data_IF_479530012071
#
_entry.id   IF_479530012071
#
_cell.length_a   1.000
_cell.length_b   1.000
_cell.length_c   1.000
_cell.angle_alpha   90.00
_cell.angle_beta   90.00
_cell.angle_gamma   90.00
#
_symmetry.space_group_name_H-M   'P 1'
#
loop_
_entity.id
_entity.type
_entity.pdbx_description
1 polymer ?
#
# COMPACT_ATOMS: atom_id res chain seq x y z
N UNK A 1 -21.42 -3.33 17.49
CA UNK A 1 -20.65 -3.17 16.36
C UNK A 1 -20.74 -2.97 15.13
N UNK A 2 -20.72 -2.05 14.26
CA UNK A 2 -20.65 -2.29 13.06
C UNK A 2 -18.83 -1.98 12.66
N UNK A 3 -19.08 -2.56 11.47
CA UNK A 3 -17.27 -2.85 11.00
C UNK A 3 -17.60 -2.30 9.34
N UNK A 4 -16.88 -0.93 8.95
CA UNK A 4 -16.50 -0.39 7.96
C UNK A 4 -15.43 -0.50 7.17
N UNK A 5 -15.21 -0.40 5.77
CA UNK A 5 -13.73 0.25 5.18
C UNK A 5 -13.67 1.60 5.84
N UNK A 6 -12.77 1.77 6.35
CA UNK A 6 -11.82 2.87 6.97
C UNK A 6 -11.02 3.59 5.89
N UNK A 7 -11.13 2.97 4.33
CA UNK A 7 -9.96 3.36 3.58
C UNK A 7 -9.00 2.60 3.29
N UNK A 8 -7.99 2.72 2.59
CA UNK A 8 -7.29 1.86 1.87
C UNK A 8 -6.07 0.56 3.07
N UNK A 9 -7.10 -0.39 3.00
CA UNK A 9 -6.79 -1.74 3.67
C UNK A 9 -6.56 -1.48 5.23
N UNK A 10 -8.17 -0.94 5.76
CA UNK A 10 -8.56 -0.41 6.71
C UNK A 10 -9.90 -0.90 6.94
N UNK A 11 -10.25 -1.52 8.61
CA UNK A 11 -11.15 -1.57 8.50
C UNK A 11 -11.52 -0.57 10.13
N UNK A 12 -13.02 -0.32 10.33
CA UNK A 12 -12.93 1.30 11.25
C UNK A 12 -14.42 0.00 12.00
N UNK A 13 -14.12 -0.25 13.30
CA UNK A 13 -15.10 -0.46 14.07
C UNK A 13 -16.14 0.56 14.75
N UNK A 14 -17.45 0.56 14.94
CA UNK A 14 -18.50 1.60 15.30
C UNK A 14 -18.78 1.26 16.81
N UNK A 15 -18.53 1.40 17.88
CA UNK A 15 -19.26 0.10 18.76
C UNK A 15 -20.27 1.40 19.59
N UNK A 16 -21.56 1.17 19.75
CA UNK A 16 -22.68 1.10 20.63
C UNK A 16 -23.19 0.91 21.95
N UNK A 17 -23.36 1.37 22.87
CA UNK A 17 -24.10 0.96 23.45
C UNK A 17 -23.09 -0.09 24.96
N UNK A 18 -23.47 -0.38 26.00
CA UNK A 18 -23.05 -1.12 27.04
C UNK A 18 -21.97 0.53 27.50
N UNK A 19 -21.37 -0.16 28.76
CA UNK A 19 -20.60 0.80 29.24
C UNK A 19 -19.37 0.69 28.70
N UNK A 20 -18.95 2.30 28.43
CA UNK A 20 -18.18 2.90 27.62
C UNK A 20 -16.47 2.05 28.07
N UNK A 21 -15.40 2.30 27.37
CA UNK A 21 -13.96 1.70 27.72
C UNK A 21 -14.09 0.89 27.18
N UNK A 22 -14.10 0.73 25.78
CA UNK A 22 -14.22 -0.23 25.01
C UNK A 22 -12.83 -0.82 24.69
N UNK A 23 -12.50 -2.30 24.80
CA UNK A 23 -11.35 -2.75 24.50
C UNK A 23 -11.64 -3.62 22.90
N UNK A 24 -10.85 -3.32 21.87
CA UNK A 24 -10.57 -4.36 20.91
C UNK A 24 -10.10 -5.51 20.74
N UNK A 25 -10.23 -6.56 19.88
CA UNK A 25 -9.27 -7.26 19.50
C UNK A 25 -9.31 -7.69 18.43
N UNK A 26 -8.81 -8.53 17.44
CA UNK A 26 -8.88 -8.61 16.10
C UNK A 26 -8.34 -10.20 15.82
N UNK A 27 -8.96 -11.49 15.52
CA UNK A 27 -8.79 -12.66 15.27
C UNK A 27 -8.05 -13.01 16.25
N UNK A 28 -8.35 -12.76 17.64
CA UNK A 28 -7.64 -12.71 18.99
C UNK A 28 -6.16 -12.08 19.31
N UNK A 29 -5.92 -11.13 18.82
CA UNK A 29 -5.02 -10.09 18.95
C UNK A 29 -5.51 -8.45 19.35
N UNK A 30 -4.99 -8.49 20.51
CA UNK A 30 -5.40 -7.51 21.28
C UNK A 30 -4.86 -6.07 20.66
N UNK A 31 -5.81 -5.39 20.55
CA UNK A 31 -5.46 -3.41 19.72
C UNK A 31 -5.51 -2.88 21.01
N UNK A 32 -6.12 -3.12 22.23
CA UNK A 32 -6.63 -1.77 22.90
C UNK A 32 -7.36 -1.66 22.98
N UNK A 33 -7.89 -0.20 23.07
CA UNK A 33 -8.73 1.28 22.68
C UNK A 33 -8.85 1.28 21.33
N UNK A 34 -7.88 1.00 20.09
CA UNK A 34 -8.12 1.02 19.10
C UNK A 34 -8.89 0.75 18.12
N UNK A 35 -9.96 1.80 17.78
CA UNK A 35 -11.38 1.27 17.16
C UNK A 35 -10.90 1.34 15.25
N UNK A 36 -9.45 1.41 14.65
CA UNK A 36 -8.87 1.46 13.46
C UNK A 36 -7.83 0.45 13.07
N UNK A 37 -8.04 -0.81 12.30
CA UNK A 37 -7.49 -1.94 12.06
C UNK A 37 -6.94 -1.57 10.89
N UNK A 38 -5.35 -1.71 10.35
CA UNK A 38 -4.63 -2.26 9.05
C UNK A 38 -4.71 -3.30 9.10
N UNK A 39 -4.82 -4.03 7.55
CA UNK A 39 -4.58 -4.71 7.58
C UNK A 39 -3.59 -5.43 6.21
N UNK A 40 -2.84 -6.75 6.20
CA UNK A 40 -2.10 -6.91 5.57
C UNK A 40 -2.12 -7.94 4.78
N UNK A 41 -2.85 -8.42 5.02
CA UNK A 41 -3.41 -9.86 3.62
C UNK A 41 -4.89 -9.66 3.80
N UNK A 42 -5.42 -10.56 2.85
CA UNK A 42 -7.06 -10.87 2.22
C UNK A 42 -7.20 -12.02 2.99
N UNK A 43 -8.24 -11.72 3.57
CA UNK A 43 -8.93 -12.80 4.46
C UNK A 43 -9.92 -12.19 5.22
N UNK A 44 -10.88 -13.17 6.37
CA UNK A 44 -11.85 -12.70 7.24
C UNK A 44 -11.59 -11.86 8.56
N UNK A 45 -11.62 -10.98 9.40
CA UNK A 45 -11.32 -10.41 9.92
C UNK A 45 -12.13 -10.50 11.41
N UNK A 46 -12.50 -11.17 11.98
CA UNK A 46 -13.53 -11.10 13.43
C UNK A 46 -12.86 -10.07 14.16
N UNK A 47 -13.63 -8.89 14.68
CA UNK A 47 -13.50 -7.58 15.83
C UNK A 47 -14.23 -8.10 16.96
N UNK A 48 -13.90 -8.69 17.94
CA UNK A 48 -14.28 -8.52 19.61
C UNK A 48 -14.04 -7.37 20.24
N UNK A 49 -15.09 -6.54 20.72
CA UNK A 49 -15.03 -5.34 21.36
C UNK A 49 -15.45 -5.90 22.89
N UNK A 50 -14.69 -5.36 24.23
CA UNK A 50 -15.43 -5.60 25.62
C UNK A 50 -15.36 -4.23 25.87
N UNK A 51 -16.57 -3.91 26.66
CA UNK A 51 -16.55 -3.13 27.32
C UNK A 51 -16.08 -2.81 28.80
N UNK A 52 -16.41 -1.83 29.58
CA UNK A 52 -15.80 -1.65 31.35
C UNK A 52 -16.15 -2.74 31.84
N UNK A 53 -17.48 -3.31 31.82
CA UNK A 53 -18.21 -4.42 32.57
C UNK A 53 -17.71 -5.55 32.45
N UNK A 54 -17.05 -6.20 30.77
CA UNK A 54 -16.76 -7.34 30.59
C UNK A 54 -17.46 -7.97 29.76
N UNK A 55 -18.38 -7.47 29.22
CA UNK A 55 -19.18 -7.72 28.20
C UNK A 55 -18.85 -7.40 26.49
N UNK A 56 -18.82 -8.67 25.94
CA UNK A 56 -18.30 -8.75 24.41
C UNK A 56 -19.40 -8.96 23.49
N UNK A 57 -19.17 -8.27 22.83
CA UNK A 57 -19.53 -8.45 20.84
C UNK A 57 -19.01 -9.02 20.17
N UNK A 58 -18.72 -9.28 19.26
CA UNK A 58 -18.34 -9.73 17.57
C UNK A 58 -19.01 -9.51 16.34
N UNK A 59 -18.32 -9.46 15.45
CA UNK A 59 -18.70 -8.85 14.32
C UNK A 59 -17.60 -9.09 12.98
N UNK A 60 -17.77 -9.57 11.89
CA UNK A 60 -16.64 -10.42 11.16
C UNK A 60 -16.92 -9.75 9.80
N UNK A 61 -15.90 -9.58 9.56
CA UNK A 61 -16.11 -8.34 7.94
C UNK A 61 -15.08 -9.24 6.78
N UNK A 62 -15.39 -9.82 5.91
CA UNK A 62 -14.44 -9.63 4.65
C UNK A 62 -13.62 -8.45 4.03
N UNK A 63 -12.07 -9.16 3.89
CA UNK A 63 -11.58 -7.48 3.50
C UNK A 63 -10.59 -8.54 2.24
N UNK A 64 -10.37 -7.38 1.45
CA UNK A 64 -9.57 -7.77 0.20
C UNK A 64 -8.47 -6.96 0.48
N UNK A 65 -7.27 -7.26 0.69
CA UNK A 65 -6.07 -6.68 0.70
C UNK A 65 -5.86 -6.01 -0.56
N UNK A 66 -5.29 -4.85 -0.54
CA UNK A 66 -4.96 -3.90 -2.65
C UNK A 66 -3.39 -3.76 -2.06
N UNK A 67 -2.83 -4.59 -2.78
CA UNK A 67 -0.81 -5.19 -2.10
C UNK A 67 -0.77 -3.90 -3.27
N UNK A 68 0.70 -3.67 -3.47
CA UNK A 68 1.40 -2.94 -4.55
C UNK A 68 2.36 -3.98 -5.22
N UNK A 69 1.86 -3.74 -6.62
CA UNK A 69 2.55 -4.87 -7.69
C UNK A 69 3.63 -3.59 -7.88
N UNK A 70 4.66 -4.51 -8.42
CA UNK A 70 5.80 -3.79 -9.42
C UNK A 70 6.26 -4.66 -10.38
N UNK A 71 6.26 -4.19 -11.79
CA UNK A 71 6.60 -4.70 -12.41
C UNK A 71 7.98 -4.79 -12.99
N UNK A 72 8.22 -5.99 -13.33
CA UNK A 72 9.53 -6.20 -13.44
C UNK A 72 10.33 -6.01 -14.67
N UNK A 73 9.31 -5.58 -16.10
CA UNK A 73 9.51 -5.20 -17.42
C UNK A 73 8.92 -4.25 -17.56
N UNK A 74 9.51 -3.28 -18.96
CA UNK A 74 9.20 -2.41 -19.41
C UNK A 74 9.64 -2.18 -20.85
N UNK A 75 8.51 -2.05 -21.73
CA UNK A 75 8.89 -2.08 -22.95
C UNK A 75 8.15 -0.43 -23.94
N UNK A 76 9.25 0.62 -23.86
CA UNK A 76 8.94 1.87 -24.13
C UNK A 76 9.08 2.07 -25.77
N UNK A 77 8.14 1.76 -26.45
CA UNK A 77 8.50 1.48 -27.99
C UNK A 77 7.13 2.59 -28.45
N UNK A 78 6.47 2.97 -27.79
CA UNK A 78 5.24 4.10 -28.41
C UNK A 78 4.25 2.95 -29.03
N UNK A 79 4.01 1.55 -28.59
CA UNK A 79 2.79 0.73 -28.97
C UNK A 79 1.65 1.32 -28.34
N UNK A 80 2.12 1.68 -27.15
CA UNK A 80 0.75 2.31 -26.11
C UNK A 80 0.43 1.00 -25.37
N UNK A 81 1.26 -0.08 -25.44
CA UNK A 81 1.24 -0.99 -24.12
C UNK A 81 2.67 -0.85 -23.44
N UNK A 82 2.99 -1.24 -22.40
CA UNK A 82 4.08 -0.82 -21.15
C UNK A 82 4.71 0.04 -21.84
N UNK A 83 4.80 1.00 -22.07
CA UNK A 83 5.87 2.28 -22.31
C UNK A 83 6.16 3.13 -21.34
N UNK A 84 5.17 3.05 -20.45
CA UNK A 84 5.92 3.64 -18.77
C UNK A 84 5.99 2.47 -17.74
N UNK A 85 6.92 3.05 -17.00
CA UNK A 85 7.49 2.31 -15.75
C UNK A 85 6.35 2.86 -14.56
N UNK A 86 5.42 2.46 -13.71
CA UNK A 86 5.03 2.59 -12.45
C UNK A 86 4.35 1.36 -11.60
N UNK A 87 4.79 1.69 -10.26
CA UNK A 87 3.58 0.75 -9.48
C UNK A 87 2.42 -0.21 -9.36
N UNK A 88 1.53 -0.61 -9.93
CA UNK A 88 0.32 -0.71 -10.04
C UNK A 88 0.08 -0.90 -8.39
N UNK A 89 -1.69 -0.15 -8.11
CA UNK A 89 -2.04 0.34 -6.84
C UNK A 89 -1.37 0.91 -6.00
N UNK A 90 -0.67 1.70 -6.69
CA UNK A 90 0.43 2.96 -5.82
C UNK A 90 -0.08 4.28 -6.05
N UNK A 91 -1.36 4.33 -6.99
CA UNK A 91 -1.97 5.07 -7.12
C UNK A 91 -2.92 5.38 -5.78
N UNK A 92 -2.85 5.04 -4.83
CA UNK A 92 -3.60 4.82 -4.00
C UNK A 92 -3.30 5.42 -2.93
N UNK A 93 -1.76 5.73 -2.85
CA UNK A 93 -1.22 6.62 -1.61
C UNK A 93 -0.92 7.95 -2.36
N UNK A 94 -1.41 8.92 -1.72
CA UNK A 94 -1.17 10.17 -2.50
C UNK A 94 0.22 11.04 -2.11
N UNK A 95 1.06 10.57 -1.21
CA UNK A 95 2.34 10.87 -0.33
C UNK A 95 3.69 10.20 -1.23
N UNK A 96 3.47 9.06 -1.82
CA UNK A 96 4.50 8.20 -2.89
C UNK A 96 5.36 8.53 -3.04
N UNK A 97 6.38 8.34 -2.74
CA UNK A 97 7.77 8.45 -3.45
C UNK A 97 8.28 7.58 -4.13
N UNK A 98 8.86 7.55 -5.09
CA UNK A 98 9.36 6.56 -6.51
C UNK A 98 10.70 7.09 -6.44
N UNK A 99 11.83 6.55 -6.46
CA UNK A 99 13.60 6.96 -6.47
C UNK A 99 13.16 5.88 -7.82
N UNK A 100 14.36 6.32 -9.21
CA UNK A 100 14.67 5.20 -9.95
C UNK A 100 15.91 5.55 -10.46
N UNK A 101 16.91 4.75 -10.24
CA UNK A 101 18.60 4.62 -10.61
C UNK A 101 19.00 3.88 -11.84
N UNK A 102 19.92 3.93 -12.01
CA UNK A 102 21.22 3.48 -13.18
C UNK A 102 21.80 2.17 -12.03
N UNK A 103 22.55 1.54 -12.58
CA UNK A 103 23.42 0.46 -11.86
C UNK A 103 24.73 0.81 -11.50
N UNK A 104 25.04 2.55 -11.37
CA UNK A 104 25.92 2.84 -11.12
C UNK A 104 25.45 3.74 -10.22
N UNK A 105 24.09 3.62 -9.38
CA UNK A 105 23.32 4.69 -8.23
C UNK A 105 22.97 5.90 -8.58
N UNK A 106 23.03 6.64 -9.67
CA UNK A 106 22.13 7.95 -10.30
C UNK A 106 21.41 7.77 -10.52
N UNK A 107 21.04 8.81 -9.16
CA UNK A 107 19.33 9.05 -9.63
C UNK A 107 18.75 9.67 -10.79
N UNK A 108 18.23 8.88 -11.49
CA UNK A 108 17.09 9.13 -12.70
C UNK A 108 16.38 10.11 -12.42
N UNK A 109 15.38 9.91 -11.63
CA UNK A 109 14.20 10.55 -11.58
C UNK A 109 13.38 10.38 -10.41
N UNK A 110 12.50 11.15 -9.66
CA UNK A 110 12.10 11.30 -8.62
C UNK A 110 9.65 11.10 -9.28
N UNK A 111 9.43 10.12 -8.59
CA UNK A 111 8.46 10.10 -9.15
C UNK A 111 7.09 9.85 -8.00
N UNK A 112 6.14 10.90 -8.48
CA UNK A 112 5.12 11.25 -7.47
C UNK A 112 3.56 10.20 -8.24
N UNK A 113 2.43 10.10 -6.98
CA UNK A 113 1.11 9.82 -7.74
C UNK A 113 1.06 10.29 -8.73
N UNK A 114 0.55 9.77 -9.76
CA UNK A 114 -0.31 9.88 -11.21
C UNK A 114 1.52 10.00 -12.35
N UNK A 115 2.43 9.93 -11.47
CA UNK A 115 3.83 10.07 -12.63
C UNK A 115 4.35 8.75 -12.81
N UNK A 116 4.63 8.30 -14.37
CA UNK A 116 5.76 7.42 -14.57
C UNK A 116 6.10 7.71 -15.53
N UNK A 117 7.66 6.80 -15.15
CA UNK A 117 8.98 6.57 -15.74
C UNK A 117 8.52 6.27 -17.13
N UNK A 118 9.64 6.76 -18.36
CA UNK A 118 9.47 6.63 -19.57
C UNK A 118 10.10 6.32 -20.15
N UNK A 119 11.46 5.63 -19.47
CA UNK A 119 12.83 5.40 -19.66
C UNK A 119 13.73 6.08 -20.15
N UNK A 120 13.30 7.55 -20.21
CA UNK A 120 14.41 8.83 -20.33
C UNK A 120 15.27 9.74 -19.34
N UNK A 121 16.33 10.03 -19.65
CA UNK A 121 16.93 10.85 -18.81
C UNK A 121 17.27 12.15 -19.39
N UNK A 122 16.80 13.30 -19.12
CA UNK A 122 17.32 14.31 -19.73
C UNK A 122 16.37 14.51 -20.75
N UNK A 123 15.64 13.96 -21.32
CA UNK A 123 15.33 13.83 -22.25
C UNK A 123 16.17 12.70 -23.65
N UNK A 124 16.62 11.92 -23.18
CA UNK A 124 17.60 11.17 -23.86
C UNK A 124 17.33 9.74 -23.54
N UNK A 125 16.72 8.83 -24.65
CA UNK A 125 16.49 7.52 -24.20
C UNK A 125 17.57 6.84 -23.49
N UNK A 126 17.52 6.06 -22.77
CA UNK A 126 18.37 4.95 -21.91
C UNK A 126 18.20 3.70 -22.69
N UNK A 127 19.41 3.06 -22.79
CA UNK A 127 19.37 1.86 -22.96
C UNK A 127 18.91 0.61 -22.36
N UNK A 128 18.75 -0.21 -23.10
CA UNK A 128 18.13 -1.76 -22.54
C UNK A 128 19.17 -2.24 -21.32
N UNK A 129 18.03 -2.39 -20.37
CA UNK A 129 18.90 -2.92 -19.20
C UNK A 129 18.13 -3.13 -17.89
N UNK A 130 18.93 -3.13 -16.92
CA UNK A 130 18.07 -2.95 -14.93
C UNK A 130 18.32 -1.63 -15.17
N UNK A 131 17.07 -1.36 -13.98
CA UNK A 131 17.29 -0.52 -13.44
C UNK A 131 16.95 -0.39 -12.17
N UNK A 132 17.11 0.37 -10.93
CA UNK A 132 16.76 -0.02 -9.90
C UNK A 132 15.91 0.84 -9.25
N UNK A 133 15.01 0.40 -8.10
CA UNK A 133 13.95 1.97 -8.05
C UNK A 133 14.18 1.67 -5.85
N UNK A 134 13.70 2.57 -5.72
CA UNK A 134 13.37 3.13 -4.02
C UNK A 134 12.16 3.34 -3.91
N UNK A 135 11.08 2.60 -3.78
CA UNK A 135 9.88 2.98 -3.18
C UNK A 135 9.30 3.43 -1.71
N UNK A 136 8.98 4.43 -1.45
CA UNK A 136 8.28 5.22 -0.22
C UNK A 136 6.99 5.09 -0.02
N UNK A 137 6.43 4.37 1.11
CA UNK A 137 4.47 5.02 0.89
C UNK A 137 4.29 6.05 1.43
N UNK A 138 4.85 6.34 2.54
CA UNK A 138 4.61 7.56 3.29
C UNK A 138 3.65 7.90 3.95
N UNK A 139 2.78 6.64 4.14
CA UNK A 139 1.74 7.12 4.48
C UNK A 139 1.91 6.49 6.56
N UNK A 140 1.14 7.57 7.12
CA UNK A 140 1.34 7.35 8.68
C UNK A 140 0.71 5.94 8.67
N UNK A 141 0.05 5.24 8.31
CA UNK A 141 -0.58 3.81 8.64
C UNK A 141 0.26 2.89 8.12
N UNK A 142 0.75 2.97 6.91
CA UNK A 142 1.73 2.07 6.11
C UNK A 142 2.64 2.83 5.84
N UNK A 143 4.10 2.95 6.17
CA UNK A 143 5.25 3.25 6.23
C UNK A 143 5.89 2.26 5.66
N UNK A 144 5.81 1.12 4.88
CA UNK A 144 6.86 0.63 4.08
C UNK A 144 7.76 1.33 2.82
N UNK A 145 8.99 0.70 3.11
CA UNK A 145 10.11 0.81 2.05
C UNK A 145 9.94 -0.94 1.06
N UNK A 146 9.86 -0.41 -0.33
CA UNK A 146 10.23 -1.28 -1.29
C UNK A 146 11.65 -0.68 -2.28
N UNK A 147 12.46 -2.05 -2.32
CA UNK A 147 13.43 -2.10 -3.04
C UNK A 147 13.97 -3.18 -3.94
N UNK A 148 14.53 -2.62 -5.41
CA UNK A 148 14.33 -3.85 -5.91
C UNK A 148 14.87 -3.46 -7.34
N UNK A 149 14.47 -3.74 -8.59
CA UNK A 149 15.18 -4.12 -10.01
C UNK A 149 14.05 -4.50 -10.84
N UNK A 150 14.04 -3.86 -12.02
CA UNK A 150 13.27 -4.03 -13.16
C UNK A 150 14.02 -3.90 -14.25
N UNK A 151 13.54 -4.63 -15.35
CA UNK A 151 14.12 -3.98 -16.67
C UNK A 151 14.03 -3.40 -17.79
N UNK A 152 14.63 -2.70 -18.33
CA UNK A 152 13.61 -1.58 -19.74
C UNK A 152 14.35 -2.21 -20.82
N UNK A 153 13.24 -2.79 -22.05
CA UNK A 153 13.65 -3.49 -22.71
C UNK A 153 13.29 -2.93 -24.10
N UNK A 154 13.82 -1.96 -25.09
CA UNK A 154 13.23 -1.72 -26.53
C UNK A 154 14.03 -2.33 -27.76
#
# INVERSE_FOLDING_TARGET
IVLTDGGLNEIVATTTGGVGGYQYSVNGEDYGSTDKFIIYKTGDYTVTVTDSNGCTTSETKHMDFIEIIIPNVFTPNGDGSNDTWFPMNAENYKDISIYVFDRYGRKLGTFRQGQAWDGTYNGTELPSGDYWYVLKLNNNKDDREFVGNFTLYR
#
